data_IF_223869168832
#
_entry.id   IF_223869168832
#
_cell.length_a   1.000
_cell.length_b   1.000
_cell.length_c   1.000
_cell.angle_alpha   90.00
_cell.angle_beta   90.00
_cell.angle_gamma   90.00
#
_symmetry.space_group_name_H-M   'P 1'
#
loop_
_entity.id
_entity.type
_entity.pdbx_description
1 polymer ?
#
# COMPACT_ATOMS: atom_id res chain seq x y z
N UNK A 1 -8.19 -6.94 -21.52
CA UNK A 1 -8.49 -8.38 -21.46
C UNK A 1 -7.95 -9.02 -20.54
N UNK A 2 -7.90 -9.49 -19.62
CA UNK A 2 -7.06 -9.71 -18.20
C UNK A 2 -6.64 -11.66 -18.61
N UNK A 3 -5.33 -12.03 -17.97
CA UNK A 3 -4.94 -13.01 -18.29
C UNK A 3 -4.64 -14.06 -17.19
N UNK A 4 -4.57 -14.59 -16.68
CA UNK A 4 -4.44 -16.12 -15.47
C UNK A 4 -3.24 -16.89 -15.84
N UNK A 5 -2.20 -17.07 -15.18
CA UNK A 5 -1.21 -18.32 -14.65
C UNK A 5 -1.34 -19.08 -13.84
N UNK A 6 -1.33 -20.30 -13.52
CA UNK A 6 -1.46 -21.12 -12.61
C UNK A 6 0.03 -21.36 -12.25
N UNK A 7 0.66 -21.27 -11.07
CA UNK A 7 2.23 -21.51 -10.43
C UNK A 7 2.28 -22.75 -10.05
N UNK A 8 1.10 -23.26 -9.33
CA UNK A 8 1.56 -24.65 -8.65
C UNK A 8 -0.21 -24.98 -8.09
N UNK A 9 -0.42 -25.74 -6.88
CA UNK A 9 -1.82 -25.62 -6.33
C UNK A 9 -1.94 -24.63 -5.52
N UNK A 10 -2.96 -24.23 -5.58
CA UNK A 10 -3.39 -22.46 -4.51
C UNK A 10 -2.84 -21.74 -5.21
N UNK A 11 -1.48 -21.72 -6.18
CA UNK A 11 -1.31 -20.12 -6.49
C UNK A 11 -1.47 -19.81 -7.98
N UNK A 12 -2.01 -18.82 -8.08
CA UNK A 12 -2.05 -17.81 -9.56
C UNK A 12 -1.64 -16.43 -9.28
N UNK A 13 -1.21 -16.27 -10.63
CA UNK A 13 -1.26 -14.92 -10.95
C UNK A 13 -1.94 -14.40 -12.05
N UNK A 14 -2.85 -13.37 -11.84
CA UNK A 14 -3.50 -12.39 -12.86
C UNK A 14 -2.78 -11.40 -13.40
N UNK A 15 -3.13 -11.03 -14.62
CA UNK A 15 -2.42 -9.95 -15.27
C UNK A 15 -3.73 -8.92 -15.52
N UNK A 16 -3.62 -7.94 -15.91
CA UNK A 16 -4.53 -6.99 -16.41
C UNK A 16 -4.03 -5.35 -16.82
N UNK A 17 -4.16 -5.27 -18.35
CA UNK A 17 -3.31 -4.20 -19.01
C UNK A 17 -5.09 -2.87 -19.21
N UNK A 18 -4.47 -2.14 -17.82
CA UNK A 18 -5.37 -0.64 -17.34
C UNK A 18 -4.62 0.11 -18.59
N UNK A 19 -4.51 -0.04 -20.22
CA UNK A 19 -3.92 0.96 -21.02
C UNK A 19 -2.30 0.96 -20.50
N UNK A 20 -2.02 2.35 -19.31
CA UNK A 20 -0.25 2.77 -19.69
C UNK A 20 0.35 1.57 -18.30
N UNK A 21 -0.39 0.53 -17.35
CA UNK A 21 -0.19 0.18 -16.11
C UNK A 21 -0.96 -1.11 -16.48
N UNK A 22 -0.05 -2.18 -15.91
CA UNK A 22 -0.38 -3.58 -15.62
C UNK A 22 -0.84 -3.89 -14.24
N UNK A 23 -1.80 -4.02 -13.91
CA UNK A 23 -2.10 -4.40 -12.76
C UNK A 23 -1.84 -6.20 -12.46
N UNK A 24 -0.78 -6.77 -11.56
CA UNK A 24 -0.42 -8.29 -11.13
C UNK A 24 -1.15 -8.21 -9.89
N UNK A 25 -2.20 -9.17 -10.33
CA UNK A 25 -2.91 -9.78 -8.93
C UNK A 25 -2.08 -10.98 -8.73
N UNK A 26 -1.51 -11.15 -7.61
CA UNK A 26 -0.68 -12.76 -6.79
C UNK A 26 -2.30 -13.37 -6.20
N UNK A 27 -2.62 -14.58 -6.09
CA UNK A 27 -3.22 -15.20 -5.20
C UNK A 27 -2.39 -16.55 -5.16
N UNK A 28 -3.05 -16.62 -3.48
CA UNK A 28 -2.27 -17.75 -2.80
C UNK A 28 -3.41 -18.44 -1.82
N UNK A 29 -3.48 -19.93 -2.42
CA UNK A 29 -4.92 -20.26 -1.10
C UNK A 29 -3.82 -21.78 -0.84
N UNK A 30 -4.27 -21.62 0.78
CA UNK A 30 -3.69 -22.59 1.32
C UNK A 30 -5.13 -23.45 2.04
N UNK A 31 -4.85 -24.13 3.09
CA UNK A 31 -5.40 -24.75 3.84
C UNK A 31 -6.67 -23.68 5.09
N UNK A 32 -7.41 -23.53 4.59
CA UNK A 32 -8.21 -22.09 5.47
C UNK A 32 -7.46 -20.11 5.32
N UNK A 33 -6.92 -19.99 4.89
CA UNK A 33 -6.50 -18.78 4.31
C UNK A 33 -6.16 -18.91 2.77
N UNK A 34 -6.89 -17.64 2.30
CA UNK A 34 -6.49 -17.12 1.02
C UNK A 34 -5.86 -15.32 1.14
N UNK A 35 -4.87 -15.78 0.13
CA UNK A 35 -4.38 -14.42 0.36
C UNK A 35 -4.03 -13.68 -1.15
N UNK A 36 -4.10 -12.32 -0.98
CA UNK A 36 -4.45 -11.66 -2.21
C UNK A 36 -3.16 -10.49 -2.14
N UNK A 37 -2.47 -10.26 -3.68
CA UNK A 37 -1.89 -9.39 -2.97
C UNK A 37 -2.04 -8.39 -4.84
N UNK A 38 -2.17 -7.21 -4.89
CA UNK A 38 -2.59 -6.32 -5.99
C UNK A 38 -1.51 -5.55 -5.68
N UNK A 39 -0.18 -5.60 -7.26
CA UNK A 39 0.44 -4.68 -7.57
C UNK A 39 0.50 -4.24 -8.55
N UNK A 40 1.12 -2.51 -8.87
CA UNK A 40 0.50 -1.40 -10.25
C UNK A 40 2.37 -1.66 -11.16
N UNK A 41 2.26 -1.89 -12.10
CA UNK A 41 3.68 -1.39 -13.07
C UNK A 41 3.52 -0.65 -14.12
N UNK A 42 4.04 0.29 -14.11
CA UNK A 42 4.44 0.99 -15.31
C UNK A 42 4.43 0.08 -16.58
N UNK A 43 4.10 -0.29 -17.26
CA UNK A 43 4.49 -1.04 -18.94
C UNK A 43 3.92 -0.31 -20.43
N UNK A 44 2.91 0.58 -20.33
CA UNK A 44 1.88 1.00 -21.78
C UNK A 44 1.41 0.09 -21.59
N UNK A 45 0.67 0.02 -22.67
CA UNK A 45 -0.51 -0.81 -23.45
C UNK A 45 0.24 -1.64 -24.15
N UNK A 46 -0.24 -2.98 -23.78
CA UNK A 46 0.19 -4.39 -24.50
C UNK A 46 0.23 -4.47 -26.04
N UNK A 47 1.26 -5.19 -26.81
CA UNK A 47 0.67 -4.88 -28.16
C UNK A 47 0.81 -6.54 -28.32
N UNK A 48 1.04 -7.14 -27.46
CA UNK A 48 1.20 -9.32 -27.74
C UNK A 48 0.73 -9.48 -26.21
N UNK A 49 0.17 -10.51 -25.88
CA UNK A 49 -0.42 -11.64 -25.10
C UNK A 49 1.55 -11.53 -23.83
N UNK A 50 0.85 -11.13 -23.02
CA UNK A 50 2.15 -11.17 -21.93
C UNK A 50 2.33 -13.00 -21.46
N UNK A 51 3.93 -12.65 -21.86
CA UNK A 51 4.45 -14.47 -21.55
C UNK A 51 4.83 -14.18 -19.99
N UNK A 52 5.24 -15.73 -19.33
CA UNK A 52 5.40 -15.58 -17.87
C UNK A 52 6.36 -16.74 -18.17
N UNK A 53 7.62 -16.64 -17.08
CA UNK A 53 8.04 -18.01 -16.75
C UNK A 53 8.77 -18.08 -15.56
N UNK A 54 8.53 -19.19 -14.82
CA UNK A 54 9.24 -19.50 -13.59
C UNK A 54 10.79 -19.33 -13.60
N UNK A 55 11.52 -18.50 -12.60
CA UNK A 55 12.54 -18.73 -12.39
C UNK A 55 12.99 -18.98 -10.80
N UNK A 56 13.80 -19.92 -10.63
CA UNK A 56 13.56 -20.04 -8.90
C UNK A 56 12.85 -20.67 -8.49
N UNK A 57 12.59 -19.47 -7.48
CA UNK A 57 11.10 -19.54 -5.90
C UNK A 57 10.47 -17.92 -6.96
N UNK A 58 11.03 -17.87 -8.14
CA UNK A 58 10.09 -16.67 -8.76
C UNK A 58 9.61 -16.92 -9.75
N UNK A 59 8.54 -16.12 -10.44
CA UNK A 59 8.37 -15.65 -11.76
C UNK A 59 8.60 -14.44 -12.28
N UNK A 60 9.30 -14.50 -13.60
CA UNK A 60 9.11 -13.44 -14.62
C UNK A 60 7.96 -13.35 -15.60
N UNK A 61 7.75 -11.92 -15.66
CA UNK A 61 6.74 -11.70 -16.28
C UNK A 61 7.26 -10.46 -17.78
N UNK A 62 6.79 -11.12 -18.86
CA UNK A 62 7.37 -10.08 -19.81
C UNK A 62 6.35 -9.39 -20.72
N UNK A 63 5.85 -7.82 -20.37
CA UNK A 63 4.81 -7.16 -21.45
C UNK A 63 6.07 -6.91 -22.53
N UNK A 64 5.13 -6.83 -23.58
CA UNK A 64 5.48 -6.05 -24.44
C UNK A 64 4.60 -4.79 -24.93
N UNK A 65 4.83 -3.80 -25.09
CA UNK A 65 4.04 -2.82 -25.56
C UNK A 65 4.86 -1.59 -26.61
N UNK A 66 3.96 -0.92 -26.77
CA UNK A 66 4.56 0.29 -28.06
C UNK A 66 5.85 0.49 -27.56
N UNK A 67 6.59 0.93 -26.10
CA UNK A 67 7.52 1.68 -26.09
C UNK A 67 8.23 0.49 -24.95
N UNK A 68 8.47 -0.21 -25.56
CA UNK A 68 9.20 -1.44 -25.79
C UNK A 68 9.04 -2.79 -24.88
N UNK A 69 9.81 -3.85 -24.25
CA UNK A 69 9.57 -4.79 -23.50
C UNK A 69 9.70 -4.30 -22.11
N UNK A 70 8.76 -4.49 -21.30
CA UNK A 70 9.02 -4.44 -19.66
C UNK A 70 9.02 -5.87 -18.76
N UNK A 71 9.98 -5.88 -18.96
CA UNK A 71 10.46 -7.72 -17.79
C UNK A 71 9.89 -6.85 -16.29
N UNK A 72 9.20 -7.73 -15.59
CA UNK A 72 8.58 -7.81 -14.26
C UNK A 72 9.24 -8.89 -13.36
N UNK A 73 9.58 -8.71 -12.17
CA UNK A 73 9.64 -10.02 -11.35
C UNK A 73 8.83 -10.29 -9.95
N UNK A 74 8.19 -10.47 -10.00
CA UNK A 74 7.31 -11.36 -8.98
C UNK A 74 8.45 -12.48 -7.89
N UNK A 75 8.11 -12.42 -6.95
CA UNK A 75 8.96 -13.38 -5.42
C UNK A 75 7.47 -13.18 -4.62
N UNK A 76 7.00 -14.44 -4.23
CA UNK A 76 5.89 -14.19 -3.05
C UNK A 76 4.75 -12.87 -3.51
N UNK A 77 4.46 -11.62 -2.81
CA UNK A 77 3.67 -10.99 -3.21
C UNK A 77 4.26 -9.55 -3.87
N UNK A 78 5.63 -9.63 -3.49
CA UNK A 78 6.57 -8.51 -3.89
C UNK A 78 6.76 -8.28 -5.27
N UNK A 79 6.76 -7.45 -6.25
CA UNK A 79 7.19 -7.28 -7.36
C UNK A 79 8.55 -6.04 -7.44
N UNK A 80 8.70 -6.49 -8.71
CA UNK A 80 10.26 -5.78 -9.08
C UNK A 80 10.89 -5.50 -10.81
N UNK A 81 11.13 -4.37 -11.41
CA UNK A 81 11.53 -4.61 -12.57
C UNK A 81 12.67 -5.13 -12.79
N UNK A 82 12.88 -5.87 -13.77
CA UNK A 82 14.33 -6.89 -13.34
C UNK A 82 14.79 -6.38 -15.16
N UNK A 83 15.84 -6.11 -15.36
CA UNK A 83 16.88 -5.69 -16.33
C UNK A 83 17.62 -6.37 -17.42
N UNK A 84 17.29 -7.69 -16.70
CA UNK A 84 18.62 -8.53 -17.78
C UNK A 84 17.70 -9.82 -18.31
N UNK A 85 17.67 -9.89 -19.52
CA UNK A 85 17.09 -11.02 -20.53
C UNK A 85 17.88 -12.13 -20.01
N UNK A 86 19.00 -12.03 -19.65
CA UNK A 86 19.65 -13.70 -19.02
C UNK A 86 18.85 -14.49 -18.17
N UNK A 87 18.03 -13.57 -17.12
CA UNK A 87 17.52 -14.15 -16.29
C UNK A 87 15.87 -15.39 -16.94
N UNK A 88 15.53 -14.95 -17.82
CA UNK A 88 14.41 -15.30 -19.00
C UNK A 88 15.22 -16.31 -19.40
N UNK A 89 16.26 -16.40 -20.11
CA UNK A 89 16.76 -17.78 -20.65
C UNK A 89 16.73 -19.02 -19.59
N UNK A 90 16.71 -18.99 -18.44
CA UNK A 90 16.93 -19.94 -17.81
C UNK A 90 15.46 -20.32 -17.17
N UNK A 91 14.37 -19.91 -17.34
CA UNK A 91 13.00 -19.46 -16.84
C UNK A 91 12.57 -20.84 -17.46
N UNK A 92 11.60 -21.56 -16.75
CA UNK A 92 10.47 -22.32 -17.61
C UNK A 92 9.04 -21.61 -18.09
N UNK A 93 8.62 -21.76 -19.21
CA UNK A 93 7.70 -20.94 -19.81
C UNK A 93 6.64 -21.54 -19.07
N UNK A 94 5.31 -20.77 -18.43
CA UNK A 94 4.04 -21.49 -17.92
C UNK A 94 3.23 -20.55 -18.96
N UNK A 95 2.17 -21.53 -19.19
CA UNK A 95 1.37 -21.22 -19.96
C UNK A 95 0.25 -19.96 -19.23
N UNK A 96 -0.22 -18.83 -20.03
CA UNK A 96 -1.07 -18.28 -20.33
C UNK A 96 -2.40 -18.56 -20.72
N UNK A 97 -3.41 -17.95 -19.83
CA UNK A 97 -5.08 -17.93 -19.93
C UNK A 97 -5.58 -16.71 -20.10
N UNK A 98 -6.32 -16.80 -21.09
CA UNK A 98 -7.15 -15.91 -20.99
C UNK A 98 -8.61 -15.87 -20.05
N UNK A 99 -8.80 -14.64 -19.18
CA UNK A 99 -9.81 -14.67 -18.60
C UNK A 99 -10.85 -13.49 -18.32
N UNK A 100 -11.86 -13.81 -18.19
CA UNK A 100 -13.27 -12.60 -18.38
C UNK A 100 -12.69 -11.55 -17.54
N UNK A 101 -12.32 -11.66 -15.96
CA UNK A 101 -12.56 -10.84 -14.81
C UNK A 101 -11.13 -11.27 -13.95
N UNK A 102 -10.86 -10.28 -13.31
CA UNK A 102 -9.56 -10.26 -12.03
C UNK A 102 -10.79 -10.79 -10.97
N UNK A 103 -9.89 -11.99 -10.18
CA UNK A 103 -10.74 -11.40 -8.79
C UNK A 103 -10.66 -10.73 -7.93
N UNK A 104 -12.21 -10.34 -7.41
CA UNK A 104 -11.98 -8.93 -7.19
C UNK A 104 -11.94 -9.51 -5.05
N UNK A 105 -11.49 -8.82 -4.16
CA UNK A 105 -10.96 -9.18 -2.97
C UNK A 105 -12.82 -9.42 -3.11
N UNK A 106 -12.36 -10.62 -1.99
CA UNK A 106 -13.91 -10.75 -1.20
C UNK A 106 -14.12 -9.96 0.01
N UNK A 107 -14.60 -8.37 -0.51
CA UNK A 107 -15.40 -7.55 0.46
C UNK A 107 -16.50 -8.32 0.34
N UNK A 108 -16.84 -8.28 1.89
CA UNK A 108 -18.60 -8.45 2.20
C UNK A 108 -19.07 -7.47 1.40
N UNK A 109 -20.26 -7.57 0.68
CA UNK A 109 -21.16 -6.34 0.93
C UNK A 109 -21.58 -6.12 1.89
N UNK A 110 -21.69 -4.41 1.93
CA UNK A 110 -21.94 -3.54 2.72
C UNK A 110 -23.68 -3.63 2.64
N UNK A 111 -24.42 -4.08 3.52
CA UNK A 111 -26.01 -3.92 3.02
C UNK A 111 -26.49 -2.91 2.89
N UNK A 112 -27.31 -2.77 2.15
CA UNK A 112 -27.65 -1.40 1.81
C UNK A 112 -28.51 -1.21 2.87
N UNK A 113 -28.18 -0.08 3.55
CA UNK A 113 -28.88 0.66 4.95
C UNK A 113 -30.16 0.88 4.49
N UNK A 114 -30.91 0.13 5.39
CA UNK A 114 -32.23 0.69 5.20
C UNK A 114 -33.05 2.00 5.50
N UNK A 115 -33.71 2.39 4.65
CA UNK A 115 -34.37 3.97 5.07
C UNK A 115 -34.64 3.90 6.33
N UNK A 116 -33.71 5.01 7.13
CA UNK A 116 -34.71 5.04 8.77
C UNK A 116 -35.50 5.55 8.30
N UNK A 117 -36.71 5.41 9.09
CA UNK A 117 -37.76 5.42 9.71
C UNK A 117 -37.56 7.25 10.18
N UNK A 118 -38.58 8.02 9.96
CA UNK A 118 -38.60 9.12 10.61
C UNK A 118 -38.80 9.41 11.91
N UNK A 119 -37.48 9.39 12.62
CA UNK A 119 -37.44 9.56 14.17
C UNK A 119 -38.46 10.57 14.84
N UNK A 120 -39.38 10.08 15.55
CA UNK A 120 -40.38 11.05 16.23
C UNK A 120 -39.50 11.74 17.31
N UNK A 121 -39.85 13.12 16.89
CA UNK A 121 -39.21 13.82 17.93
C UNK A 121 -38.77 13.64 19.81
N UNK A 122 -37.64 13.25 20.06
CA UNK A 122 -37.02 13.08 21.10
C UNK A 122 -37.78 14.14 22.40
N UNK A 123 -37.96 13.14 23.39
CA UNK A 123 -38.37 14.46 24.30
C UNK A 123 -37.17 14.98 25.41
N UNK A 124 -37.59 16.00 25.66
CA UNK A 124 -36.06 16.50 26.12
C UNK A 124 -35.51 15.41 27.00
N UNK A 125 -34.01 15.14 26.19
CA UNK A 125 -32.97 14.13 27.80
C UNK A 125 -32.96 14.94 29.33
N UNK A 126 -32.78 14.56 30.03
CA UNK A 126 -32.65 15.06 31.26
C UNK A 126 -31.42 15.16 31.52
N UNK A 127 -30.44 16.26 31.86
CA UNK A 127 -28.78 16.11 32.16
C UNK A 127 -28.42 14.77 32.54
N UNK A 128 -27.53 14.39 31.60
CA UNK A 128 -26.83 12.92 31.92
C UNK A 128 -25.66 13.38 32.67
N UNK A 129 -25.24 13.33 33.95
CA UNK A 129 -23.82 13.27 34.81
C UNK A 129 -23.20 12.16 34.86
N UNK A 130 -22.42 12.34 33.94
CA UNK A 130 -21.39 11.41 33.65
C UNK A 130 -20.19 11.82 34.91
N UNK A 131 -20.57 11.35 36.04
CA UNK A 131 -19.23 11.64 37.22
C UNK A 131 -18.52 12.90 37.29
N UNK A 132 -17.62 12.63 37.41
CA UNK A 132 -16.01 13.35 37.57
C UNK A 132 -15.56 13.78 36.08
N UNK A 133 -16.46 14.18 35.14
CA UNK A 133 -15.86 14.21 33.75
C UNK A 133 -16.25 16.09 33.74
N UNK A 134 -15.09 16.62 33.83
CA UNK A 134 -15.46 18.31 33.99
C UNK A 134 -14.82 18.32 32.28
N UNK A 135 -15.70 19.26 31.74
CA UNK A 135 -15.58 20.13 30.59
C UNK A 135 -15.72 21.26 30.59
N UNK A 136 -14.50 21.77 30.85
CA UNK A 136 -14.43 23.65 31.11
C UNK A 136 -13.93 24.20 29.34
N UNK A 137 -15.12 24.98 29.23
CA UNK A 137 -14.96 25.98 27.93
C UNK A 137 -13.98 26.91 27.53
N UNK A 138 -12.71 26.77 27.98
CA UNK A 138 -11.22 27.19 28.06
C UNK A 138 -9.99 26.43 27.85
N UNK A 139 -9.34 26.31 27.40
CA UNK A 139 -9.27 25.38 25.74
C UNK A 139 -9.02 23.60 26.20
N UNK A 140 -9.46 23.34 25.58
CA UNK A 140 -9.92 21.61 25.53
C UNK A 140 -8.67 20.85 26.28
N UNK A 141 -9.02 20.72 27.48
CA UNK A 141 -8.55 19.82 28.35
C UNK A 141 -9.63 18.68 28.63
N UNK A 142 -9.34 17.50 28.48
CA UNK A 142 -9.85 15.68 28.57
C UNK A 142 -9.07 15.54 29.92
N UNK A 143 -9.51 15.03 30.68
CA UNK A 143 -9.29 14.53 32.38
C UNK A 143 -10.07 13.24 32.26
N UNK A 144 -9.31 11.97 32.16
CA UNK A 144 -10.18 10.96 32.15
C UNK A 144 -9.09 10.35 33.87
N UNK A 145 -10.00 10.15 34.83
CA UNK A 145 -9.00 9.84 36.20
C UNK A 145 -7.71 10.62 36.31
N UNK A 146 -6.97 10.00 36.38
CA UNK A 146 -5.51 10.69 37.20
C UNK A 146 -4.29 10.97 35.72
N UNK A 147 -5.07 11.15 34.17
CA UNK A 147 -4.46 10.82 33.40
C UNK A 147 -4.87 12.16 32.64
N UNK A 148 -3.83 13.24 32.95
CA UNK A 148 -4.49 14.80 31.62
C UNK A 148 -3.42 14.72 30.58
N UNK A 149 -4.14 14.71 29.68
CA UNK A 149 -3.28 15.05 28.18
C UNK A 149 -3.63 16.78 28.11
N UNK A 150 -2.93 17.55 28.36
CA UNK A 150 -2.43 18.92 28.06
C UNK A 150 -2.13 18.98 26.43
N UNK A 151 -3.05 19.33 25.32
CA UNK A 151 -2.56 19.66 24.33
C UNK A 151 -2.30 21.21 24.41
N UNK A 152 -1.15 21.38 24.36
CA UNK A 152 -0.43 22.81 24.84
C UNK A 152 -0.72 23.84 23.28
N UNK A 153 -1.40 24.73 23.84
CA UNK A 153 -1.23 25.95 23.21
C UNK A 153 -0.24 26.28 21.93
N UNK A 154 -0.87 26.52 20.39
CA UNK A 154 1.11 27.02 20.05
C UNK A 154 0.98 28.39 19.83
N UNK A 155 1.59 28.61 21.24
CA UNK A 155 2.32 29.84 21.83
C UNK A 155 3.76 29.94 20.81
N UNK A 156 3.75 31.07 20.20
CA UNK A 156 5.13 31.24 19.26
C UNK A 156 6.45 31.05 20.10
N UNK A 157 7.18 30.28 20.45
CA UNK A 157 8.78 29.94 20.61
C UNK A 157 9.76 29.52 19.37
N UNK A 158 10.72 30.24 18.86
CA UNK A 158 11.33 30.70 17.63
C UNK A 158 11.83 29.20 17.45
N UNK A 159 11.19 29.14 16.21
CA UNK A 159 12.05 27.61 15.16
C UNK A 159 13.52 27.45 15.46
N UNK A 160 13.52 26.65 16.20
CA UNK A 160 15.01 25.72 16.21
C UNK A 160 14.53 25.05 14.93
N UNK A 161 15.16 25.64 13.41
CA UNK A 161 15.40 24.68 12.38
C UNK A 161 15.72 23.37 12.50
N UNK A 162 15.69 22.35 12.90
CA UNK A 162 16.11 21.06 12.87
C UNK A 162 16.89 20.65 11.39
N UNK A 163 17.92 20.94 11.13
CA UNK A 163 18.55 20.49 9.67
C UNK A 163 18.76 18.99 9.84
N UNK A 164 18.66 18.83 8.37
CA UNK A 164 19.00 16.98 8.37
C UNK A 164 20.16 17.34 6.96
N UNK A 165 21.04 16.28 7.11
CA UNK A 165 22.15 16.15 6.59
C UNK A 165 21.43 15.46 4.99
N UNK A 166 21.97 16.33 4.20
CA UNK A 166 21.64 16.19 2.63
C UNK A 166 22.44 14.71 2.23
N UNK A 167 22.69 14.03 2.69
CA UNK A 167 23.52 13.28 2.12
C UNK A 167 22.99 11.84 2.98
N UNK A 168 22.49 11.85 3.76
CA UNK A 168 22.24 10.59 4.47
C UNK A 168 20.78 11.19 5.27
N UNK A 169 20.00 11.80 5.64
CA UNK A 169 18.97 12.08 6.34
C UNK A 169 19.25 12.13 7.64
N UNK A 170 20.17 12.01 8.34
CA UNK A 170 20.35 11.98 9.49
C UNK A 170 20.61 13.56 10.12
N UNK A 171 19.32 13.95 11.43
CA UNK A 171 19.19 14.67 12.31
C UNK A 171 20.51 15.83 12.66
N UNK A 172 20.74 16.97 12.39
CA UNK A 172 21.81 17.84 12.75
C UNK A 172 21.55 18.89 12.76
N UNK A 173 22.57 19.18 14.39
CA UNK A 173 22.44 20.67 14.93
C UNK A 173 22.84 21.71 13.53
N UNK A 174 22.43 23.07 14.27
CA UNK A 174 22.80 24.14 13.04
C UNK A 174 24.35 24.35 13.68
N UNK A 175 24.45 24.08 15.02
CA UNK A 175 25.91 24.20 15.06
C UNK A 175 27.28 23.09 14.96
N UNK A 176 26.45 21.96 13.90
CA UNK A 176 27.67 20.91 13.79
C UNK A 176 28.35 21.37 12.40
N UNK A 177 29.65 21.29 12.31
CA UNK A 177 30.36 20.93 11.25
C UNK A 177 30.16 19.88 10.38
N UNK A 178 30.49 18.87 10.79
CA UNK A 178 29.93 16.85 10.15
C UNK A 178 29.34 16.40 10.91
N UNK A 179 28.27 15.56 9.85
CA UNK A 179 27.33 14.60 10.42
C UNK A 179 27.72 14.15 11.21
N UNK A 180 28.09 13.43 12.54
CA UNK A 180 28.10 12.43 13.67
C UNK A 180 28.01 11.18 12.62
N UNK A 181 26.95 11.19 11.68
CA UNK A 181 26.40 9.48 11.63
C UNK A 181 27.07 9.24 10.14
N UNK A 182 27.29 9.86 8.95
CA UNK A 182 28.04 9.86 8.00
C UNK A 182 29.73 10.81 7.73
N UNK A 183 29.97 11.39 8.29
CA UNK A 183 31.11 12.34 8.51
C UNK A 183 31.03 13.51 7.59
N UNK A 184 30.23 13.45 6.50
CA UNK A 184 29.51 14.79 5.58
C UNK A 184 29.97 16.34 6.21
N UNK A 185 30.39 17.43 5.48
CA UNK A 185 30.47 18.43 5.96
C UNK A 185 29.51 19.33 5.85
N UNK A 186 28.70 20.21 6.67
CA UNK A 186 27.68 20.46 6.66
C UNK A 186 27.65 22.17 6.35
N UNK A 187 28.49 22.46 6.69
CA UNK A 187 29.31 24.08 6.54
C UNK A 187 30.53 24.25 5.69
#
# INVERSE_FOLDING_TARGET
MPYRCDLGPGHSIYLDNQGNSTIILVSSSGAGQQQQASNTVQTGPWTDVPQVAQVGNGVLIRCVSAQGVVMVQVQGSQIGLATSAAAWASGQTIAVQPTDHMPVPNMRPMQPMQPMEPMEPMQPMQPMRMGNMQMSSNPMAMRIGNMEMQMGNPEATPKEQRQFCTQCGASVSPEDRFCGNCGHQLK
#
